data_IF_501151427395
#
_entry.id   IF_501151427395
#
_cell.length_a   1.000
_cell.length_b   1.000
_cell.length_c   1.000
_cell.angle_alpha   90.00
_cell.angle_beta   90.00
_cell.angle_gamma   90.00
#
_symmetry.space_group_name_H-M   'P 1'
#
loop_
_entity.id
_entity.type
_entity.pdbx_description
1 polymer ?
#
# COMPACT_ATOMS: atom_id res chain seq x y z
N UNK A 1 12.06 12.31 -5.43
CA UNK A 1 12.34 13.03 -4.38
C UNK A 1 13.29 11.64 -3.58
N UNK A 2 13.63 12.01 -2.14
CA UNK A 2 14.73 11.94 -1.65
C UNK A 2 14.17 11.55 -0.13
N UNK A 3 15.17 10.21 0.48
CA UNK A 3 14.56 10.64 2.10
C UNK A 3 16.20 10.44 2.64
N UNK A 4 16.39 11.33 4.00
CA UNK A 4 17.24 11.58 4.64
C UNK A 4 16.93 11.36 6.12
N UNK A 5 18.50 10.19 6.08
CA UNK A 5 18.23 9.39 7.37
C UNK A 5 18.82 10.34 8.48
N UNK A 6 18.36 11.29 9.00
CA UNK A 6 18.76 11.77 10.08
C UNK A 6 19.01 11.17 11.52
N UNK A 7 18.73 9.63 11.42
CA UNK A 7 18.92 9.21 12.66
C UNK A 7 20.32 8.34 12.99
N UNK A 8 20.82 8.19 14.55
CA UNK A 8 22.62 6.92 14.52
C UNK A 8 22.65 6.34 14.10
N UNK A 9 21.37 5.16 13.44
CA UNK A 9 21.03 4.15 13.02
C UNK A 9 21.52 3.87 11.48
N UNK A 10 21.72 3.05 11.08
CA UNK A 10 22.23 2.08 9.58
C UNK A 10 20.74 1.73 9.20
N UNK A 11 20.22 1.82 8.31
CA UNK A 11 18.50 1.21 8.03
C UNK A 11 19.13 0.29 6.89
N UNK A 12 18.66 -1.03 6.48
CA UNK A 12 19.03 -2.02 6.31
C UNK A 12 17.56 -2.32 5.42
N UNK A 13 17.71 -2.19 4.00
CA UNK A 13 16.56 -3.00 3.94
C UNK A 13 15.23 -2.46 3.65
N UNK A 14 15.14 -1.12 3.08
CA UNK A 14 14.43 -0.14 3.42
C UNK A 14 13.27 -0.37 2.37
N UNK A 15 11.98 0.13 2.71
CA UNK A 15 11.09 -0.05 1.54
C UNK A 15 9.92 1.10 2.10
N UNK A 16 9.20 1.80 0.97
CA UNK A 16 8.21 2.68 1.02
C UNK A 16 7.19 1.89 0.87
N UNK A 17 6.26 1.66 1.55
CA UNK A 17 4.95 1.09 1.59
C UNK A 17 3.81 1.70 1.76
N UNK A 18 2.64 1.38 0.83
CA UNK A 18 1.10 2.37 0.44
C UNK A 18 0.22 1.17 1.04
N UNK A 19 -0.81 1.70 0.90
CA UNK A 19 -1.97 0.79 0.62
C UNK A 19 -1.58 -0.30 0.00
N UNK A 20 -1.47 -0.54 -1.09
CA UNK A 20 -1.71 -1.24 -2.15
C UNK A 20 -0.32 -1.44 -3.15
N UNK A 21 1.04 -0.74 -2.66
CA UNK A 21 2.21 -0.86 -3.47
C UNK A 21 3.30 -0.75 -2.51
N UNK A 22 4.44 -1.43 -2.85
CA UNK A 22 5.52 -0.65 -2.19
C UNK A 22 7.02 -0.90 -3.29
N UNK A 23 7.68 -0.40 -2.72
CA UNK A 23 9.23 0.18 -3.34
C UNK A 23 10.45 -0.44 -2.55
N UNK A 24 10.99 -0.81 -2.82
CA UNK A 24 12.20 -1.38 -2.32
C UNK A 24 13.22 -0.09 -2.76
N UNK A 25 14.30 0.41 -2.20
CA UNK A 25 14.99 1.32 -2.03
C UNK A 25 16.13 1.21 -1.42
N UNK A 26 16.41 -0.01 -1.06
CA UNK A 26 17.51 -0.86 -0.24
C UNK A 26 18.21 -0.03 1.32
N UNK A 27 19.56 0.11 1.12
CA UNK A 27 19.97 0.36 2.74
C UNK A 27 20.11 1.83 2.43
N UNK A 28 19.83 2.67 3.95
CA UNK A 28 19.88 3.81 3.99
C UNK A 28 21.14 4.12 5.06
N UNK A 29 22.40 4.28 4.78
CA UNK A 29 23.60 4.79 5.90
C UNK A 29 23.04 5.69 7.26
N UNK A 30 23.36 5.96 8.19
CA UNK A 30 23.42 7.08 9.05
C UNK A 30 23.72 8.44 9.02
N UNK A 31 23.19 9.67 8.65
CA UNK A 31 23.48 10.42 8.05
C UNK A 31 23.70 10.48 6.54
N UNK A 32 23.03 9.74 5.55
CA UNK A 32 22.56 9.63 4.32
C UNK A 32 21.54 10.14 3.77
N UNK A 33 21.90 10.97 2.49
CA UNK A 33 20.39 11.05 2.04
C UNK A 33 20.47 10.69 0.58
N UNK A 34 19.36 9.77 0.28
CA UNK A 34 19.22 9.07 -0.28
C UNK A 34 18.22 9.58 -1.97
N UNK A 35 18.41 9.57 -2.79
CA UNK A 35 17.59 9.93 -4.28
C UNK A 35 16.67 8.23 -4.08
N UNK A 36 15.59 8.40 -4.45
CA UNK A 36 14.38 7.51 -4.16
C UNK A 36 14.05 7.02 -6.15
N UNK A 37 15.34 5.83 -6.48
CA UNK A 37 15.25 5.65 -7.42
C UNK A 37 14.22 3.98 -7.18
N UNK A 38 13.53 3.41 -8.38
CA UNK A 38 13.05 2.49 -8.51
C UNK A 38 11.19 2.30 -8.93
N UNK A 39 10.96 1.03 -8.84
CA UNK A 39 9.57 0.68 -9.68
C UNK A 39 9.06 0.46 -8.03
N UNK A 40 7.43 1.03 -8.03
CA UNK A 40 6.88 0.31 -7.38
C UNK A 40 5.97 -0.97 -7.81
N UNK A 41 6.15 -2.13 -6.99
CA UNK A 41 5.10 -3.25 -6.91
C UNK A 41 4.07 -3.16 -6.30
N UNK A 42 3.03 -3.75 -7.08
CA UNK A 42 1.54 -3.79 -6.30
C UNK A 42 1.54 -5.45 -6.19
N UNK A 43 0.72 -4.74 -4.94
CA UNK A 43 0.13 -5.89 -3.68
C UNK A 43 -1.46 -5.89 -3.68
N UNK A 44 -1.90 -4.73 -3.91
CA UNK A 44 -3.36 -4.52 -3.46
C UNK A 44 -4.08 -4.73 -2.15
N UNK A 45 -3.44 -4.24 -1.55
CA UNK A 45 -3.89 -3.78 -0.18
C UNK A 45 -4.04 -5.62 0.62
N UNK A 46 -3.75 -6.69 0.26
CA UNK A 46 -3.88 -7.67 1.20
C UNK A 46 -2.72 -7.75 1.66
N UNK A 47 -2.58 -7.96 3.21
CA UNK A 47 -1.27 -7.74 3.87
C UNK A 47 -0.56 -9.19 3.71
N UNK A 48 -1.27 -10.22 3.80
CA UNK A 48 -0.44 -11.31 3.53
C UNK A 48 0.80 -11.17 1.96
N UNK A 49 -0.12 -10.57 1.00
CA UNK A 49 0.44 -10.34 -0.32
C UNK A 49 1.58 -9.62 0.26
N UNK A 50 1.54 -8.20 0.60
CA UNK A 50 2.50 -7.34 1.15
C UNK A 50 3.90 -8.45 2.00
N UNK A 51 3.80 -9.15 2.71
CA UNK A 51 4.68 -10.07 3.33
C UNK A 51 4.83 -10.91 2.67
N UNK A 52 4.19 -11.49 1.62
CA UNK A 52 4.96 -12.42 0.79
C UNK A 52 5.60 -11.91 -0.38
N UNK A 53 5.72 -10.63 -0.60
CA UNK A 53 5.90 -9.72 -1.95
C UNK A 53 7.65 -9.40 -1.43
N UNK A 54 7.52 -8.96 -0.12
CA UNK A 54 8.81 -8.39 0.72
C UNK A 54 9.37 -10.01 0.95
N UNK A 55 9.15 -10.90 1.30
CA UNK A 55 10.17 -11.96 1.72
C UNK A 55 9.82 -13.65 1.45
N UNK A 56 9.16 -13.27 0.47
CA UNK A 56 8.97 -14.98 -0.55
C UNK A 56 9.24 -16.35 -0.27
N UNK A 57 9.00 -16.29 1.36
CA UNK A 57 8.97 -17.48 1.98
C UNK A 57 8.95 -18.84 1.26
N UNK A 58 7.64 -19.24 0.53
CA UNK A 58 7.55 -20.01 -0.45
C UNK A 58 8.51 -20.56 -1.42
N UNK A 59 9.68 -19.36 -2.18
CA UNK A 59 10.35 -20.10 -3.10
C UNK A 59 11.83 -20.15 -1.95
N UNK A 60 11.78 -19.58 -1.16
CA UNK A 60 13.10 -20.16 -0.28
C UNK A 60 12.76 -21.78 0.35
N UNK A 61 11.69 -22.27 0.34
CA UNK A 61 11.41 -23.85 0.91
C UNK A 61 11.19 -24.72 -0.46
N UNK A 62 11.19 -24.13 -1.64
CA UNK A 62 10.70 -25.00 -2.70
C UNK A 62 12.38 -25.46 -3.11
N UNK A 63 13.44 -25.20 -2.64
CA UNK A 63 14.88 -25.52 -2.73
C UNK A 63 15.29 -26.99 -2.61
N UNK A 64 14.35 -28.32 -3.34
CA UNK A 64 14.38 -29.34 -3.02
C UNK A 64 16.28 -29.63 -2.32
N UNK A 65 16.23 -30.33 -1.31
CA UNK A 65 17.75 -30.90 -1.28
C UNK A 65 18.81 -30.30 -1.55
N UNK A 66 19.66 -29.53 -0.34
CA UNK A 66 20.38 -29.71 0.54
C UNK A 66 20.59 -28.34 0.86
N UNK A 67 20.01 -27.68 1.91
CA UNK A 67 19.77 -26.47 2.35
C UNK A 67 21.47 -25.87 2.95
N UNK A 68 22.06 -24.96 2.50
CA UNK A 68 23.29 -24.56 2.69
C UNK A 68 23.01 -23.38 4.52
N UNK A 69 24.35 -24.06 5.34
CA UNK A 69 24.06 -22.91 6.42
C UNK A 69 23.42 -21.16 6.28
N UNK A 70 24.07 -20.99 5.42
CA UNK A 70 23.75 -19.68 4.82
C UNK A 70 22.19 -19.32 4.08
N UNK A 71 21.75 -20.15 3.37
CA UNK A 71 20.38 -20.09 3.04
C UNK A 71 19.25 -20.91 3.77
N UNK A 72 19.75 -21.68 5.33
CA UNK A 72 19.36 -21.76 6.37
C UNK A 72 19.12 -19.65 7.42
N UNK A 73 20.29 -19.69 7.17
CA UNK A 73 20.45 -18.16 8.02
C UNK A 73 19.67 -16.83 7.41
N UNK A 74 19.78 -17.26 5.49
CA UNK A 74 18.56 -16.34 5.12
C UNK A 74 16.92 -16.31 5.03
N UNK A 75 16.33 -17.88 5.22
CA UNK A 75 14.93 -18.14 5.36
C UNK A 75 14.73 -17.15 6.87
N UNK A 76 15.91 -17.60 8.42
CA UNK A 76 15.60 -17.73 9.11
C UNK A 76 15.28 -15.94 9.60
N UNK A 77 16.09 -14.95 8.67
CA UNK A 77 16.49 -13.71 8.66
C UNK A 77 14.90 -13.44 8.02
N UNK A 78 14.84 -13.51 6.82
CA UNK A 78 13.03 -13.50 6.30
C UNK A 78 11.93 -13.55 7.29
N UNK A 79 11.56 -15.00 8.16
CA UNK A 79 10.84 -15.46 8.91
C UNK A 79 11.00 -14.50 10.10
N UNK A 80 11.52 -13.78 10.86
CA UNK A 80 12.16 -12.73 11.97
C UNK A 80 11.27 -11.85 11.53
N UNK A 81 11.80 -10.90 10.35
CA UNK A 81 11.51 -9.72 9.57
C UNK A 81 9.92 -10.00 9.39
N UNK A 82 9.48 -11.06 8.46
CA UNK A 82 8.05 -11.19 8.48
C UNK A 82 7.24 -11.26 9.55
N UNK A 83 7.60 -11.99 10.63
CA UNK A 83 6.78 -11.80 12.08
C UNK A 83 6.78 -10.89 12.79
N UNK A 84 7.71 -9.99 12.66
CA UNK A 84 7.80 -8.47 13.16
C UNK A 84 6.93 -7.55 12.60
N UNK A 85 7.17 -7.55 11.36
CA UNK A 85 6.23 -7.09 10.36
C UNK A 85 4.20 -7.33 10.50
N UNK A 86 4.45 -8.36 10.52
CA UNK A 86 3.07 -8.55 10.68
C UNK A 86 2.41 -8.71 11.80
N UNK A 87 3.17 -8.50 12.83
CA UNK A 87 2.78 -8.45 14.41
C UNK A 87 2.31 -6.80 14.22
N UNK A 88 3.12 -5.76 13.67
CA UNK A 88 3.17 -4.17 13.57
C UNK A 88 1.68 -4.04 12.75
N UNK A 89 1.42 -4.43 11.49
CA UNK A 89 0.55 -4.24 11.01
C UNK A 89 -0.48 -4.93 11.30
N UNK A 90 -1.03 -6.32 12.14
CA UNK A 90 -1.84 -6.39 13.33
C UNK A 90 -2.43 -5.76 14.27
N UNK A 91 -1.35 -5.24 14.91
CA UNK A 91 -1.64 -4.16 16.14
C UNK A 91 -1.70 -2.90 15.87
N UNK A 92 -2.14 -2.34 14.47
CA UNK A 92 -2.29 -1.01 14.48
C UNK A 92 -4.24 -1.34 14.35
N UNK A 93 -4.80 -0.53 14.51
CA UNK A 93 -6.24 -0.30 14.70
C UNK A 93 -6.76 -0.10 13.53
N UNK A 94 -6.11 0.08 12.00
CA UNK A 94 -6.68 0.41 11.05
C UNK A 94 -6.18 -1.23 10.15
N UNK A 95 -7.31 -1.55 9.54
CA UNK A 95 -7.16 -2.78 8.87
C UNK A 95 -6.24 -2.93 7.33
N UNK A 96 -6.48 -1.66 7.37
CA UNK A 96 -5.68 -1.63 6.00
C UNK A 96 -4.45 -0.44 6.55
N UNK A 97 -3.68 -0.34 5.61
CA UNK A 97 -1.87 0.44 6.24
C UNK A 97 -2.63 1.94 5.63
N UNK A 98 -2.19 2.95 6.25
CA UNK A 98 -2.90 4.05 6.15
C UNK A 98 -1.84 4.76 5.74
N UNK A 99 -1.75 5.59 4.31
CA UNK A 99 -0.53 7.03 4.25
C UNK A 99 0.11 6.01 3.57
N UNK A 100 1.49 6.60 3.24
CA UNK A 100 2.93 6.34 2.85
C UNK A 100 3.50 6.17 4.52
N UNK A 101 4.13 5.13 4.46
CA UNK A 101 5.42 4.85 5.09
C UNK A 101 6.70 4.06 4.66
N UNK A 102 7.70 4.36 5.34
CA UNK A 102 9.03 4.28 4.96
C UNK A 102 8.76 3.26 6.01
N UNK A 103 9.53 1.85 5.81
CA UNK A 103 9.63 0.79 6.71
C UNK A 103 11.02 0.50 6.87
N UNK A 104 11.54 0.10 7.62
CA UNK A 104 13.88 -0.28 7.55
C UNK A 104 14.01 -1.19 9.01
N UNK A 105 14.88 -2.20 8.72
CA UNK A 105 15.18 -2.90 9.54
C UNK A 105 16.76 -2.26 9.83
N UNK A 106 17.16 -2.16 11.49
CA UNK A 106 18.21 -1.78 11.85
C UNK A 106 18.50 -3.26 13.02
N UNK A 107 20.02 -3.00 12.68
CA UNK A 107 20.53 -4.24 13.44
C UNK A 107 21.08 -3.34 14.66
N UNK A 108 20.56 -3.55 16.29
CA UNK A 108 20.62 -2.40 17.10
C UNK A 108 22.48 -3.49 17.54
N UNK A 109 23.30 -2.01 17.90
CA UNK A 109 24.62 -2.19 18.72
C UNK A 109 24.71 -2.60 19.67
N UNK A 110 23.43 -3.32 20.09
CA UNK A 110 23.68 -4.20 21.45
C UNK A 110 24.23 -5.78 20.69
N UNK A 111 25.47 -5.64 20.45
CA UNK A 111 26.19 -6.86 20.19
C UNK A 111 26.30 -7.02 22.06
N UNK A 112 25.64 -8.87 21.58
CA UNK A 112 25.78 -9.38 22.72
C UNK A 112 27.29 -9.73 23.48
N UNK A 113 27.19 -8.89 24.42
CA UNK A 113 28.36 -9.51 25.17
C UNK A 113 27.93 -11.00 26.41
N UNK A 114 26.56 -11.42 25.59
CA UNK A 114 25.87 -12.25 26.43
C UNK A 114 26.77 -14.01 26.07
N UNK A 115 27.49 -14.38 27.01
CA UNK A 115 28.06 -15.75 26.78
C UNK A 115 27.77 -16.37 28.05
N UNK A 116 27.43 -18.06 27.28
CA UNK A 116 26.99 -19.33 27.99
C UNK A 116 28.26 -19.89 28.15
N UNK A 117 28.33 -20.28 29.45
CA UNK A 117 29.43 -21.03 29.68
C UNK A 117 30.88 -20.66 29.60
N UNK A 118 30.88 -19.27 29.15
CA UNK A 118 31.93 -18.97 28.09
C UNK A 118 32.32 -18.41 26.93
N UNK A 119 31.06 -19.28 25.99
CA UNK A 119 30.92 -19.48 24.88
C UNK A 119 30.33 -18.51 24.69
N UNK A 120 30.48 -17.56 23.50
CA UNK A 120 30.06 -16.30 22.82
C UNK A 120 28.16 -16.62 22.11
N UNK A 121 27.42 -16.58 22.24
CA UNK A 121 26.14 -16.86 21.81
C UNK A 121 25.36 -15.99 20.66
N UNK A 122 25.37 -16.66 19.31
CA UNK A 122 25.17 -16.06 18.10
C UNK A 122 23.72 -15.21 18.37
N UNK A 123 23.48 -13.78 17.91
CA UNK A 123 22.65 -13.20 18.40
C UNK A 123 22.29 -13.01 16.89
N UNK A 124 20.68 -12.38 16.90
CA UNK A 124 20.08 -12.19 15.65
C UNK A 124 19.06 -10.76 15.82
N UNK A 125 19.89 -10.25 16.50
CA UNK A 125 18.61 -8.69 16.62
C UNK A 125 18.13 -8.33 15.52
N UNK A 126 17.38 -7.82 15.47
CA UNK A 126 16.69 -6.94 14.43
C UNK A 126 15.80 -6.23 15.55
N UNK A 127 15.22 -4.45 14.60
CA UNK A 127 14.31 -3.46 15.12
C UNK A 127 13.93 -3.14 14.14
N UNK A 128 12.23 -3.47 13.82
CA UNK A 128 11.56 -2.79 12.59
C UNK A 128 11.28 -0.63 13.19
N UNK A 129 12.04 -0.52 12.11
CA UNK A 129 11.56 0.97 12.48
C UNK A 129 10.43 1.35 11.08
N UNK A 130 9.96 2.01 11.66
CA UNK A 130 8.40 2.62 10.37
C UNK A 130 7.98 3.94 10.93
N UNK A 131 8.03 4.80 9.79
CA UNK A 131 8.00 6.20 9.57
C UNK A 131 6.72 6.32 8.58
N UNK A 132 5.63 7.57 9.20
CA UNK A 132 4.90 8.24 8.20
C UNK A 132 5.47 9.28 7.67
N UNK A 133 5.10 8.52 6.44
CA UNK A 133 5.74 9.35 5.21
C UNK A 133 4.69 10.71 4.96
N UNK A 134 4.83 12.06 5.11
CA UNK A 134 3.61 13.08 4.47
C UNK A 134 4.66 13.95 3.58
N UNK A 135 3.93 13.77 2.14
CA UNK A 135 4.27 14.44 1.04
C UNK A 135 4.57 16.22 1.02
N UNK A 136 6.42 16.20 1.54
CA UNK A 136 6.27 18.06 1.56
C UNK A 136 6.05 18.53 0.12
N UNK A 137 5.06 18.91 -0.39
CA UNK A 137 4.57 19.26 -1.57
C UNK A 137 4.46 20.63 -1.44
N UNK A 138 4.89 21.85 -1.82
CA UNK A 138 4.76 23.22 -2.20
C UNK A 138 3.76 23.69 -3.63
N UNK A 139 3.10 24.70 -2.66
CA UNK A 139 2.10 25.23 -4.11
C UNK A 139 2.97 25.24 -5.70
N UNK A 140 2.17 24.83 -6.43
CA UNK A 140 2.18 25.45 -7.76
C UNK A 140 3.21 23.86 -8.49
N UNK A 141 3.51 23.00 -7.46
CA UNK A 141 4.73 21.65 -7.75
C UNK A 141 3.38 20.61 -8.38
N UNK A 142 4.05 20.05 -9.55
CA UNK A 142 2.90 18.58 -10.38
C UNK A 142 3.21 17.65 -9.21
N UNK A 143 2.47 17.13 -8.96
CA UNK A 143 2.41 15.74 -7.97
C UNK A 143 1.93 14.66 -8.77
N UNK A 144 2.05 13.29 -8.38
CA UNK A 144 1.59 12.43 -8.79
C UNK A 144 1.89 11.32 -7.52
N UNK A 145 0.75 11.39 -6.91
CA UNK A 145 0.58 10.34 -5.76
C UNK A 145 0.34 8.84 -5.71
N UNK A 146 0.65 7.87 -5.15
CA UNK A 146 1.20 6.53 -5.28
C UNK A 146 -0.22 6.22 -5.16
N UNK A 147 -0.51 4.69 -5.82
CA UNK A 147 -1.25 3.78 -5.71
C UNK A 147 -1.82 3.63 -3.55
N UNK A 148 -3.00 4.12 -3.71
CA UNK A 148 -3.47 3.76 -2.30
C UNK A 148 -2.99 4.73 -1.31
N UNK A 149 -2.68 5.99 -1.81
CA UNK A 149 -2.17 7.44 -1.09
C UNK A 149 -3.49 7.62 -0.59
N UNK A 150 -4.79 8.06 -1.92
CA UNK A 150 -5.80 8.32 -1.72
C UNK A 150 -6.72 7.05 -1.38
N UNK A 151 -7.40 7.46 0.44
CA UNK A 151 -8.67 5.85 1.11
C UNK A 151 -9.42 6.14 0.14
N UNK A 152 -10.08 5.23 0.22
CA UNK A 152 -11.72 4.65 -0.38
C UNK A 152 -12.47 4.68 0.99
N UNK A 153 -13.57 5.55 0.82
CA UNK A 153 -14.49 5.61 1.84
C UNK A 153 -15.85 5.07 1.35
N UNK A 154 -16.24 3.66 2.12
CA UNK A 154 -17.24 3.50 1.51
C UNK A 154 -18.40 3.27 2.23
N UNK A 155 -19.33 3.30 1.24
CA UNK A 155 -20.73 3.79 1.92
C UNK A 155 -21.31 2.48 1.58
N UNK A 156 -21.84 1.48 1.77
CA UNK A 156 -22.35 0.23 1.59
C UNK A 156 -24.19 0.13 1.65
N UNK A 157 -24.31 -0.19 1.20
CA UNK A 157 -26.24 -0.81 1.15
C UNK A 157 -26.31 -2.09 0.39
N UNK A 158 -25.63 -3.20 1.87
CA UNK A 158 -25.52 -4.37 0.95
C UNK A 158 -26.72 -5.28 1.61
N UNK A 159 -27.35 -6.00 0.84
CA UNK A 159 -28.16 -6.29 1.47
C UNK A 159 -28.09 -8.15 2.10
N UNK A 160 -26.99 -9.00 1.60
CA UNK A 160 -26.33 -9.62 2.13
C UNK A 160 -25.26 -9.83 1.93
N UNK A 161 -24.18 -10.22 2.87
CA UNK A 161 -22.61 -9.92 2.71
C UNK A 161 -22.12 -8.85 3.87
N UNK A 162 -20.90 -8.80 3.33
CA UNK A 162 -19.85 -7.60 4.48
C UNK A 162 -18.98 -6.90 3.92
N UNK A 163 -18.11 -5.88 3.95
CA UNK A 163 -16.88 -5.78 3.74
C UNK A 163 -16.06 -6.56 4.78
N UNK A 164 -14.87 -6.98 3.76
CA UNK A 164 -13.83 -7.40 4.93
C UNK A 164 -12.77 -5.84 4.59
N UNK A 165 -12.48 -5.41 5.76
CA UNK A 165 -11.22 -3.99 5.81
C UNK A 165 -10.05 -4.76 5.45
N UNK A 166 -9.93 -5.94 6.28
CA UNK A 166 -8.33 -6.33 5.98
C UNK A 166 -7.62 -6.62 4.37
N UNK A 167 -8.78 -7.69 4.00
CA UNK A 167 -8.60 -7.51 2.34
C UNK A 167 -8.87 -6.34 1.19
N UNK A 168 -9.71 -5.72 1.96
CA UNK A 168 -10.27 -4.61 1.17
C UNK A 168 -11.30 -5.28 0.36
N UNK A 169 -11.88 -6.19 0.96
CA UNK A 169 -12.52 -6.69 -0.10
C UNK A 169 -13.89 -6.95 0.30
N UNK A 170 -14.67 -6.57 -1.00
CA UNK A 170 -16.05 -6.72 -0.50
C UNK A 170 -16.60 -8.42 -0.92
N UNK A 171 -18.12 -8.55 -0.21
CA UNK A 171 -19.23 -9.61 -0.65
C UNK A 171 -20.31 -9.93 -0.81
N UNK A 172 -20.57 -10.39 -1.50
CA UNK A 172 -22.62 -10.60 -1.53
C UNK A 172 -23.16 -9.84 -2.64
N UNK A 173 -24.20 -9.57 -2.43
CA UNK A 173 -25.51 -9.01 -2.84
C UNK A 173 -26.41 -7.42 -2.26
N UNK A 174 -25.88 -6.78 -3.65
CA UNK A 174 -26.34 -5.34 -3.62
C UNK A 174 -25.67 -4.48 -4.11
N UNK A 175 -26.00 -2.95 -3.14
CA UNK A 175 -25.25 -1.53 -4.29
C UNK A 175 -24.39 -0.86 -2.98
N UNK A 176 -23.08 -0.81 -3.39
CA UNK A 176 -21.49 -0.44 -2.58
C UNK A 176 -21.46 1.32 -3.61
N UNK A 177 -21.57 2.10 -2.57
CA UNK A 177 -20.89 3.44 -3.38
C UNK A 177 -20.02 3.45 -2.39
N UNK A 178 -18.35 3.80 -3.55
CA UNK A 178 -17.62 4.17 -2.56
C UNK A 178 -17.21 5.99 -2.99
N UNK A 179 -16.55 6.66 -2.01
CA UNK A 179 -16.28 7.60 -2.61
C UNK A 179 -14.27 7.75 -2.38
N UNK A 180 -13.96 8.78 -3.21
CA UNK A 180 -12.62 9.09 -2.87
C UNK A 180 -12.61 10.82 -2.59
N UNK A 181 -11.94 11.19 -1.57
CA UNK A 181 -11.32 12.89 -1.27
C UNK A 181 -9.95 12.96 -2.02
N UNK A 182 -10.03 13.63 -2.64
CA UNK A 182 -8.48 13.64 -3.48
C UNK A 182 -7.99 14.81 -2.53
N UNK A 183 -8.72 15.71 -1.48
CA UNK A 183 -8.28 17.00 -1.12
C UNK A 183 -8.37 17.62 -1.64
N UNK A 184 -8.62 19.19 -1.03
CA UNK A 184 -8.98 20.18 -1.31
C UNK A 184 -7.57 21.54 -2.34
N UNK A 185 -6.72 20.84 -1.74
CA UNK A 185 -5.84 21.94 -1.98
C UNK A 185 -4.57 20.93 -3.32
N UNK A 186 -5.54 19.55 -4.04
CA UNK A 186 -4.69 19.02 -5.17
C UNK A 186 -6.24 19.88 -6.52
N UNK A 187 -5.57 20.39 -7.34
CA UNK A 187 -6.52 20.05 -8.97
C UNK A 187 -5.44 19.04 -9.63
N UNK A 188 -6.69 18.04 -9.94
CA UNK A 188 -5.94 16.57 -10.58
C UNK A 188 -6.53 16.83 -12.13
N UNK A 189 -5.12 16.68 -12.72
CA UNK A 189 -5.28 16.94 -14.11
C UNK A 189 -5.77 15.65 -14.69
N UNK A 190 -5.35 14.12 -13.97
CA UNK A 190 -5.48 12.85 -14.97
C UNK A 190 -5.74 11.90 -13.20
N UNK A 191 -6.41 11.29 -13.26
CA UNK A 191 -6.75 10.16 -12.54
C UNK A 191 -6.95 8.71 -13.08
N UNK A 192 -6.42 7.53 -12.46
CA UNK A 192 -6.12 6.30 -12.79
C UNK A 192 -7.10 5.57 -11.91
N UNK A 193 -7.51 4.85 -12.18
CA UNK A 193 -8.06 3.58 -11.38
C UNK A 193 -7.80 2.46 -12.34
N UNK A 194 -7.72 1.62 -10.57
CA UNK A 194 -7.18 -0.34 -10.90
C UNK A 194 -7.99 -1.02 -10.12
N UNK A 195 -7.62 -2.59 -9.96
CA UNK A 195 -8.52 -2.99 -9.51
C UNK A 195 -8.17 -4.73 -9.94
N UNK A 196 -8.23 -5.86 -9.73
CA UNK A 196 -7.76 -6.73 -9.75
C UNK A 196 -9.22 -7.44 -10.43
N UNK A 197 -8.85 -8.34 -11.42
CA UNK A 197 -10.03 -9.39 -12.57
C UNK A 197 -11.42 -8.94 -11.65
N UNK A 198 -12.01 -8.13 -12.32
CA UNK A 198 -13.58 -7.92 -11.80
C UNK A 198 -14.10 -9.10 -12.69
N UNK A 199 -15.43 -9.77 -11.80
CA UNK A 199 -16.54 -10.39 -12.23
C UNK A 199 -17.21 -10.12 -13.46
N UNK A 200 -17.78 -10.44 -14.43
CA UNK A 200 -18.29 -9.61 -15.18
C UNK A 200 -20.24 -9.47 -15.18
N UNK A 201 -20.44 -10.00 -14.32
CA UNK A 201 -21.42 -9.96 -13.76
C UNK A 201 -21.75 -8.34 -12.82
N UNK A 202 -20.62 -7.93 -11.59
CA UNK A 202 -20.61 -7.02 -11.81
C UNK A 202 -20.85 -5.71 -11.88
N UNK A 203 -21.47 -4.89 -12.17
CA UNK A 203 -21.99 -3.61 -12.94
C UNK A 203 -21.35 -2.81 -12.17
N UNK A 204 -20.74 -1.47 -12.86
CA UNK A 204 -20.10 -0.72 -12.30
C UNK A 204 -20.40 0.42 -12.95
N UNK A 205 -20.47 1.75 -12.31
CA UNK A 205 -21.06 3.03 -12.42
C UNK A 205 -20.41 4.01 -11.71
N UNK A 206 -19.94 5.65 -12.30
CA UNK A 206 -19.48 6.41 -12.08
C UNK A 206 -20.32 7.92 -11.98
N UNK A 207 -20.22 8.46 -11.26
CA UNK A 207 -21.06 9.97 -10.73
C UNK A 207 -20.61 10.73 -11.33
N UNK A 208 -21.52 10.83 -12.39
CA UNK A 208 -21.49 12.04 -13.84
C UNK A 208 -22.25 13.54 -12.46
N UNK A 209 -20.98 14.58 -12.36
CA UNK A 209 -21.91 15.86 -10.98
C UNK A 209 -22.28 16.74 -12.25
N UNK A 210 -21.85 16.70 -13.49
CA UNK A 210 -22.94 17.49 -14.79
C UNK A 210 -24.47 17.02 -14.62
N UNK A 211 -24.26 15.87 -15.16
CA UNK A 211 -25.91 15.37 -15.40
C UNK A 211 -26.10 15.26 -14.10
N UNK A 212 -26.15 14.77 -13.02
CA UNK A 212 -26.31 14.31 -11.47
C UNK A 212 -27.17 13.12 -11.77
N UNK A 213 -26.71 12.31 -12.39
CA UNK A 213 -26.74 10.74 -12.70
C UNK A 213 -25.84 9.79 -12.50
N UNK A 214 -26.08 8.47 -12.01
CA UNK A 214 -25.15 7.19 -12.50
C UNK A 214 -24.86 7.16 -13.73
N UNK A 215 -23.60 7.07 -14.30
CA UNK A 215 -23.11 6.59 -15.73
C UNK A 215 -22.46 5.38 -15.43
N UNK A 216 -23.32 3.87 -16.42
CA UNK A 216 -22.46 2.65 -16.59
C UNK A 216 -21.79 2.96 -17.32
N UNK A 217 -20.27 2.44 -16.51
CA UNK A 217 -18.94 2.79 -17.49
C UNK A 217 -17.82 1.29 -16.91
N UNK A 218 -17.41 0.52 -17.80
CA UNK A 218 -16.24 -0.12 -17.26
C UNK A 218 -14.68 0.53 -16.88
N UNK A 219 -15.05 0.12 -15.43
CA UNK A 219 -13.65 1.21 -15.03
C UNK A 219 -12.56 -0.02 -14.29
N UNK A 220 -12.02 -0.65 -15.29
CA UNK A 220 -11.35 -1.43 -15.22
C UNK A 220 -9.77 -1.08 -16.31
N UNK A 221 -9.07 -0.19 -15.10
CA UNK A 221 -7.83 0.06 -16.01
C UNK A 221 -8.30 2.03 -16.72
N UNK A 222 -9.52 2.64 -16.27
CA UNK A 222 -10.26 3.97 -16.83
C UNK A 222 -9.16 5.04 -16.09
N UNK A 223 -9.22 5.50 -17.14
CA UNK A 223 -8.15 7.04 -16.88
C UNK A 223 -9.43 8.15 -16.82
N UNK A 224 -9.98 9.18 -15.78
CA UNK A 224 -10.55 10.23 -15.48
C UNK A 224 -9.17 11.52 -16.21
N UNK A 225 -9.24 12.07 -17.27
CA UNK A 225 -8.65 13.38 -17.28
C UNK A 225 -9.22 14.07 -18.66
N UNK A 226 -8.46 15.36 -18.79
CA UNK A 226 -9.29 16.33 -19.48
C UNK A 226 -10.22 17.11 -19.19
N UNK A 227 -11.58 16.85 -20.18
CA UNK A 227 -12.58 17.55 -19.98
C UNK A 227 -13.85 16.89 -18.81
N UNK A 228 -13.27 14.96 -19.11
CA UNK A 228 -14.00 14.06 -17.91
C UNK A 228 -13.92 14.90 -16.43
N UNK A 229 -12.40 15.05 -16.02
CA UNK A 229 -11.93 15.91 -14.74
C UNK A 229 -13.49 16.41 -13.97
N UNK A 230 -13.86 17.86 -14.96
CA UNK A 230 -15.03 18.13 -14.48
C UNK A 230 -16.25 17.74 -14.59
N UNK A 231 -16.51 16.55 -15.33
CA UNK A 231 -17.57 15.67 -15.33
C UNK A 231 -17.67 15.05 -14.28
N UNK A 232 -16.81 14.40 -13.72
CA UNK A 232 -16.54 13.37 -12.76
C UNK A 232 -16.16 13.85 -11.25
N UNK A 233 -15.30 14.78 -11.03
CA UNK A 233 -15.19 15.44 -9.81
C UNK A 233 -15.98 16.45 -9.38
N UNK A 234 -16.62 16.30 -8.32
CA UNK A 234 -17.52 17.57 -7.53
C UNK A 234 -16.46 18.70 -7.14
N UNK A 235 -17.25 19.85 -6.80
CA UNK A 235 -16.61 20.88 -6.31
C UNK A 235 -15.72 20.41 -5.09
N UNK A 236 -15.97 19.54 -4.45
CA UNK A 236 -15.22 19.25 -2.99
C UNK A 236 -14.21 18.03 -3.45
N UNK A 237 -13.52 18.28 -4.53
CA UNK A 237 -12.74 17.18 -5.05
C UNK A 237 -12.89 15.77 -4.62
N UNK A 238 -14.32 15.24 -4.61
CA UNK A 238 -14.70 14.07 -4.54
C UNK A 238 -15.06 13.44 -5.67
N UNK A 239 -14.33 12.09 -5.78
CA UNK A 239 -15.05 11.06 -6.88
C UNK A 239 -15.96 10.06 -6.15
N UNK A 240 -16.72 9.87 -7.25
CA UNK A 240 -17.75 9.07 -6.89
C UNK A 240 -18.24 7.78 -7.22
N UNK A 241 -18.32 6.43 -7.14
CA UNK A 241 -18.17 5.17 -7.82
C UNK A 241 -19.11 4.18 -7.19
N UNK A 242 -19.81 3.33 -8.04
CA UNK A 242 -20.53 2.18 -7.66
C UNK A 242 -20.93 1.06 -8.28
N UNK A 243 -20.84 0.05 -7.55
CA UNK A 243 -20.82 -1.33 -7.82
C UNK A 243 -22.12 -1.84 -7.49
N UNK A 244 -23.06 -2.81 -8.55
CA UNK A 244 -23.92 -3.72 -7.81
C UNK A 244 -23.20 -5.16 -8.01
N UNK A 245 -23.64 -5.71 -7.18
CA UNK A 245 -23.15 -7.05 -6.85
C UNK A 245 -24.35 -7.88 -6.91
N UNK A 246 -24.27 -9.13 -7.20
CA UNK A 246 -25.27 -10.82 -7.35
C UNK A 246 -24.38 -11.78 -6.97
N UNK A 247 -23.63 -11.78 -5.02
CA UNK A 247 -23.35 -12.73 -5.04
C UNK A 247 -21.73 -13.24 -5.38
N UNK A 248 -21.16 -12.30 -5.48
CA UNK A 248 -20.11 -11.39 -5.93
C UNK A 248 -18.20 -11.44 -5.04
N UNK A 249 -17.79 -11.83 -5.12
CA UNK A 249 -16.44 -11.04 -4.15
C UNK A 249 -15.58 -10.43 -5.36
N UNK A 250 -15.26 -9.29 -4.58
CA UNK A 250 -14.52 -7.75 -5.19
C UNK A 250 -13.57 -6.92 -4.60
N UNK A 251 -12.60 -6.61 -4.95
CA UNK A 251 -11.82 -5.74 -3.95
C UNK A 251 -12.14 -3.98 -4.44
N UNK A 252 -12.33 -3.74 -3.73
CA UNK A 252 -12.10 -1.83 -3.83
C UNK A 252 -11.55 -1.44 -4.70
N UNK A 253 -11.59 -0.81 -6.54
CA UNK A 253 -10.64 -0.45 -6.73
C UNK A 253 -9.88 0.86 -5.70
N UNK A 254 -8.33 0.88 -6.79
CA UNK A 254 -7.80 1.95 -5.70
C UNK A 254 -7.79 2.96 -7.23
N UNK A 255 -6.92 4.48 -6.40
CA UNK A 255 -7.20 5.66 -7.31
C UNK A 255 -5.55 6.00 -6.84
N UNK A 256 -4.79 6.73 -8.19
CA UNK A 256 -3.57 7.76 -8.45
C UNK A 256 -4.04 8.96 -9.11
N UNK A 257 -3.66 9.76 -8.90
CA UNK A 257 -3.71 11.15 -8.68
C UNK A 257 -2.65 11.60 -9.60
N UNK A 258 -2.30 12.39 -10.93
CA UNK A 258 -1.68 13.06 -10.89
C UNK A 258 -2.10 14.63 -11.34
N UNK A 259 -1.42 15.66 -10.69
CA UNK A 259 -1.90 16.86 -10.78
C UNK A 259 -1.18 17.98 -10.21
N UNK A 260 -1.45 19.03 -9.69
CA UNK A 260 -0.66 20.32 -9.20
C UNK A 260 -1.58 20.59 -7.42
N UNK A 261 -0.53 21.07 -6.65
CA UNK A 261 -0.68 21.47 -5.95
C UNK A 261 -1.46 23.24 -5.75
N UNK A 262 -2.41 23.53 -5.40
CA UNK A 262 -2.60 25.10 -5.34
C UNK A 262 -1.75 25.39 -4.66
#
# INVERSE_FOLDING_TARGET
GFIENATDLDLEDCYIITSNEHMFIGDIKSGEKKELTGKAVKYYGDRYDLLNSLYNINDLRNDGSKMTNQKVEEIRTHYQKRYILDYYLNSNPSPTLEGVKLIGWSRSASDSNIRVNGKEVKNYNRSLLVWDLTLAIESGQEIELPWGYIKPTVNDKITKGDYDPYGNIMYGTGAIEVSYDLGQDIVPERIGLSHDVIEPNIKQYIWNVEEQRWESRDLTGYVIQGEDIAKYIDENNLLLIKFELNDNTFRIPQITVKGRMK
#
